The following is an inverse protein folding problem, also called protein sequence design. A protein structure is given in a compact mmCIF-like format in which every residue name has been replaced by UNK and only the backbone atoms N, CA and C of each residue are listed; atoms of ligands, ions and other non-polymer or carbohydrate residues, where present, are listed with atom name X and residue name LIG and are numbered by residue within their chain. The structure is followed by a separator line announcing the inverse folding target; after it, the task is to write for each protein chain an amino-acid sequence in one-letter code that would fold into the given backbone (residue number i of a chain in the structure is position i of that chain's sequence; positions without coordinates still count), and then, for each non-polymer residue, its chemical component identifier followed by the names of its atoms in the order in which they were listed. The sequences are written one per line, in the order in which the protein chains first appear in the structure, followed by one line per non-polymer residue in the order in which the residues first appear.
data_IF_885111106335
#
_entry.id   IF_885111106335
#
_cell.length_a   1.000
_cell.length_b   1.000
_cell.length_c   1.000
_cell.angle_alpha   90.00
_cell.angle_beta   90.00
_cell.angle_gamma   90.00
#
_symmetry.space_group_name_H-M   'P 1'
#
loop_
_entity.id
_entity.type
_entity.pdbx_description
1 polymer ?
#
# COMPACT_ATOMS: atom_id res chain seq x y z
N UNK A 1 -14.01 10.61 18.92
CA UNK A 1 -12.89 10.74 19.72
C UNK A 1 -12.20 9.55 20.66
N UNK A 2 -11.67 8.67 19.92
CA UNK A 2 -10.99 7.33 20.85
C UNK A 2 -9.99 7.93 22.29
N UNK A 3 -10.45 7.67 23.24
CA UNK A 3 -9.84 7.83 24.23
C UNK A 3 -9.19 6.07 24.89
N UNK A 4 -8.02 6.20 25.15
CA UNK A 4 -7.59 5.39 26.00
C UNK A 4 -7.23 6.02 27.35
N UNK A 5 -6.91 4.91 28.75
CA UNK A 5 -6.21 4.69 29.78
C UNK A 5 -4.74 4.44 29.86
N UNK A 6 -4.00 4.64 30.09
CA UNK A 6 -2.26 4.21 30.26
C UNK A 6 -2.31 4.66 31.79
N UNK A 7 -1.33 4.19 32.21
CA UNK A 7 -1.00 4.08 33.46
C UNK A 7 -1.82 5.16 34.60
N UNK A 8 -3.21 4.52 34.65
CA UNK A 8 -4.66 5.87 34.99
C UNK A 8 -4.51 6.99 34.25
N UNK A 9 -4.20 7.56 33.42
CA UNK A 9 -4.46 8.78 32.89
C UNK A 9 -5.39 8.46 31.77
N UNK A 10 -6.39 9.46 31.46
CA UNK A 10 -7.10 9.56 30.00
C UNK A 10 -6.49 10.31 29.15
N UNK A 11 -5.93 9.21 27.79
CA UNK A 11 -5.62 10.37 27.14
C UNK A 11 -6.10 10.08 25.33
N UNK A 12 -5.62 10.98 24.41
CA UNK A 12 -6.60 10.71 23.17
C UNK A 12 -5.59 9.81 22.53
N UNK A 13 -6.18 8.39 22.28
CA UNK A 13 -5.32 7.50 20.90
C UNK A 13 -4.33 8.08 20.30
N UNK A 14 -4.80 8.87 19.60
CA UNK A 14 -3.57 9.97 18.44
C UNK A 14 -2.19 10.10 19.39
N UNK A 15 -2.68 11.05 20.46
CA UNK A 15 -1.42 11.55 20.91
C UNK A 15 -0.68 10.53 21.71
N UNK A 16 -1.37 9.25 21.57
CA UNK A 16 -0.29 8.06 22.44
C UNK A 16 0.21 7.66 21.33
N UNK A 17 -0.22 7.02 20.19
CA UNK A 17 0.30 6.87 19.12
C UNK A 17 1.42 7.38 19.38
N UNK A 18 1.67 8.95 18.90
CA UNK A 18 2.50 9.75 18.49
C UNK A 18 3.33 9.66 19.54
N UNK A 19 3.51 9.26 20.39
CA UNK A 19 4.28 9.32 21.25
C UNK A 19 5.18 7.86 21.35
N UNK A 20 4.75 6.95 21.03
CA UNK A 20 5.37 5.79 20.59
C UNK A 20 5.91 5.55 19.44
N UNK A 21 5.50 5.82 18.30
CA UNK A 21 6.32 6.21 16.99
C UNK A 21 7.32 7.15 17.44
N UNK A 22 7.16 8.25 18.06
CA UNK A 22 8.21 9.28 18.40
C UNK A 22 9.39 8.47 18.91
N UNK A 23 9.35 7.42 19.96
CA UNK A 23 10.12 6.33 21.30
C UNK A 23 10.76 5.66 19.79
N UNK A 24 9.88 5.00 19.05
CA UNK A 24 10.89 4.41 17.79
C UNK A 24 11.92 5.29 17.10
N UNK A 25 11.15 5.60 16.68
CA UNK A 25 12.39 7.08 15.61
C UNK A 25 13.08 7.69 16.19
N UNK A 26 13.65 8.02 17.72
CA UNK A 26 14.24 8.18 18.10
C UNK A 26 15.70 7.16 18.73
N UNK A 27 14.93 5.70 18.50
CA UNK A 27 16.56 4.64 18.41
C UNK A 27 17.31 4.85 17.29
N UNK A 28 16.35 5.33 15.89
CA UNK A 28 17.27 5.00 14.84
C UNK A 28 18.27 6.44 14.46
N UNK A 29 17.51 7.43 15.25
CA UNK A 29 18.48 8.55 15.65
C UNK A 29 19.97 8.09 16.75
N UNK A 30 19.51 7.73 17.92
CA UNK A 30 21.05 6.88 18.68
C UNK A 30 21.90 6.29 18.23
N UNK A 31 21.18 5.40 16.74
CA UNK A 31 22.28 4.53 16.37
C UNK A 31 22.57 4.97 15.55
N UNK A 32 22.26 6.44 14.84
CA UNK A 32 22.96 6.77 12.91
C UNK A 32 24.51 6.59 12.74
N UNK A 33 25.37 6.29 13.59
CA UNK A 33 26.77 6.32 13.47
C UNK A 33 26.84 4.67 13.05
N UNK A 34 26.03 3.45 13.42
CA UNK A 34 25.52 2.29 13.16
C UNK A 34 24.71 2.34 11.37
N UNK A 35 23.96 3.13 11.23
CA UNK A 35 23.15 2.50 10.13
C UNK A 35 23.96 2.74 8.70
N UNK A 36 23.68 2.11 8.23
CA UNK A 36 23.93 2.37 6.71
C UNK A 36 23.15 3.08 5.41
N UNK A 37 22.06 2.55 5.93
CA UNK A 37 20.46 2.29 5.40
C UNK A 37 19.06 2.20 6.07
N UNK A 38 18.35 2.88 6.05
CA UNK A 38 17.04 2.37 6.52
C UNK A 38 15.75 2.84 5.92
N UNK A 39 15.30 2.15 5.22
CA UNK A 39 14.07 2.25 4.37
C UNK A 39 12.86 2.23 5.50
N UNK A 40 11.88 3.05 5.52
CA UNK A 40 10.68 2.41 6.35
C UNK A 40 9.37 2.59 5.46
N UNK A 41 8.52 2.06 5.81
CA UNK A 41 7.17 1.71 4.70
C UNK A 41 5.70 1.55 5.64
N UNK A 42 4.79 1.84 5.01
CA UNK A 42 3.91 1.65 5.92
C UNK A 42 2.59 2.71 5.12
N UNK A 43 1.62 2.11 5.57
CA UNK A 43 0.02 2.48 5.04
C UNK A 43 -0.33 4.14 5.29
N UNK A 44 0.46 4.70 6.46
CA UNK A 44 -0.22 6.39 6.97
C UNK A 44 1.27 6.49 7.15
N UNK A 45 1.26 7.88 6.08
CA UNK A 45 2.49 9.12 6.30
C UNK A 45 2.16 9.74 7.37
N UNK A 46 3.02 9.49 8.58
CA UNK A 46 2.84 10.37 9.84
C UNK A 46 3.69 12.13 9.52
N UNK A 47 3.16 12.40 8.28
CA UNK A 47 3.96 13.98 7.96
C UNK A 47 3.52 15.20 9.30
N UNK A 48 4.19 14.82 10.31
CA UNK A 48 4.41 15.60 11.28
C UNK A 48 5.86 15.93 11.94
N UNK A 49 6.21 16.92 10.77
CA UNK A 49 7.76 17.78 11.00
C UNK A 49 8.07 18.21 12.31
N UNK A 50 7.14 18.44 13.07
CA UNK A 50 7.63 18.73 14.75
C UNK A 50 7.68 17.45 15.68
N UNK A 51 7.03 16.27 15.04
CA UNK A 51 7.10 15.02 16.30
C UNK A 51 8.51 14.77 16.20
N UNK A 52 9.47 14.89 15.46
CA UNK A 52 10.38 13.76 14.56
C UNK A 52 11.52 14.95 15.06
N UNK A 53 11.38 16.01 15.52
CA UNK A 53 12.64 17.01 15.96
C UNK A 53 14.87 16.33 15.75
N UNK A 54 14.35 15.28 15.68
CA UNK A 54 15.69 14.65 15.61
C UNK A 54 15.96 13.52 14.37
N UNK A 55 14.93 13.22 14.14
CA UNK A 55 14.79 12.74 12.45
C UNK A 55 14.77 13.21 11.16
N UNK A 56 15.67 13.81 10.75
CA UNK A 56 16.07 14.87 10.08
C UNK A 56 15.43 14.58 8.85
N UNK A 57 14.69 15.38 7.82
CA UNK A 57 14.30 15.10 6.89
C UNK A 57 13.79 14.06 6.02
N UNK A 58 13.04 12.78 6.54
CA UNK A 58 13.27 11.37 5.47
C UNK A 58 13.02 11.81 4.23
N UNK A 59 14.03 11.18 3.01
CA UNK A 59 13.70 11.16 1.73
C UNK A 59 12.15 10.60 1.34
N UNK A 60 11.27 11.20 0.91
CA UNK A 60 9.58 10.32 0.99
C UNK A 60 10.12 9.92 -0.64
N UNK A 61 10.46 8.90 -1.09
CA UNK A 61 10.69 8.36 -2.15
C UNK A 61 8.93 7.47 -2.72
N UNK A 62 8.13 7.78 -1.62
CA UNK A 62 6.56 7.11 -1.85
C UNK A 62 6.03 7.21 -3.23
N UNK A 63 6.72 8.09 -4.19
CA UNK A 63 6.25 8.61 -5.64
C UNK A 63 7.19 8.58 -6.86
N UNK A 64 8.06 8.61 -6.16
CA UNK A 64 9.59 8.56 -7.08
C UNK A 64 9.88 7.45 -8.10
N UNK A 65 10.11 7.86 -9.34
CA UNK A 65 10.38 6.96 -10.46
C UNK A 65 11.17 6.18 -10.35
N UNK A 66 12.39 6.29 -9.05
CA UNK A 66 13.49 5.27 -9.31
C UNK A 66 13.18 3.94 -8.13
N UNK A 67 12.01 4.47 -7.56
CA UNK A 67 11.94 3.51 -6.62
C UNK A 67 10.02 2.88 -7.06
N UNK A 68 9.52 2.82 -8.58
CA UNK A 68 8.15 2.71 -8.68
C UNK A 68 8.24 1.43 -8.45
N UNK A 69 9.23 0.82 -8.82
CA UNK A 69 8.79 -0.89 -8.80
C UNK A 69 9.65 -1.66 -7.63
N UNK A 70 9.55 -0.77 -6.50
CA UNK A 70 10.06 -1.41 -5.07
C UNK A 70 9.26 -2.18 -4.30
N UNK A 71 8.21 -2.00 -4.92
CA UNK A 71 6.87 -2.86 -3.56
C UNK A 71 6.12 -3.75 -4.64
N UNK A 72 6.93 -4.12 -5.82
CA UNK A 72 5.54 -4.97 -6.48
C UNK A 72 6.47 -5.95 -7.53
N UNK A 73 5.84 -6.61 -8.44
CA UNK A 73 6.21 -7.30 -9.51
C UNK A 73 5.88 -6.55 -11.37
N UNK A 74 7.06 -6.25 -11.54
CA UNK A 74 6.86 -5.48 -12.65
C UNK A 74 6.10 -6.50 -13.93
N UNK A 75 5.16 -5.91 -14.52
CA UNK A 75 5.23 -7.00 -16.24
C UNK A 75 6.39 -7.63 -16.61
N UNK A 76 7.31 -7.33 -16.74
CA UNK A 76 8.69 -7.71 -17.30
C UNK A 76 8.88 -8.55 -16.71
N UNK A 77 9.01 -8.64 -15.48
CA UNK A 77 9.52 -9.90 -14.53
C UNK A 77 8.43 -10.84 -14.09
N UNK A 78 7.00 -10.20 -14.02
CA UNK A 78 5.88 -11.02 -13.93
C UNK A 78 6.11 -12.16 -15.45
N UNK A 79 6.22 -11.91 -16.69
CA UNK A 79 6.23 -12.73 -18.39
C UNK A 79 7.71 -13.30 -18.20
N UNK A 80 8.64 -13.33 -17.41
CA UNK A 80 9.94 -13.54 -17.60
C UNK A 80 10.52 -14.60 -17.00
N UNK A 81 9.93 -14.39 -15.48
CA UNK A 81 10.13 -15.60 -14.74
C UNK A 81 8.92 -16.22 -14.55
N UNK A 82 8.25 -15.86 -15.07
CA UNK A 82 6.69 -16.90 -14.06
C UNK A 82 5.82 -17.27 -15.42
N UNK A 83 6.81 -17.73 -16.65
CA UNK A 83 6.52 -18.22 -17.89
C UNK A 83 5.74 -19.57 -17.89
N UNK A 84 5.97 -20.54 -17.31
CA UNK A 84 6.28 -21.73 -16.58
C UNK A 84 4.57 -22.06 -16.40
N UNK A 85 4.57 -20.98 -14.95
CA UNK A 85 3.53 -21.06 -14.18
C UNK A 85 2.21 -20.29 -15.05
N UNK A 86 2.42 -19.33 -15.82
CA UNK A 86 0.81 -18.73 -16.56
C UNK A 86 0.75 -19.61 -18.07
N UNK A 87 1.87 -20.68 -18.85
CA UNK A 87 1.78 -21.44 -19.68
C UNK A 87 0.54 -22.93 -18.80
N UNK A 88 1.00 -22.68 -17.60
CA UNK A 88 0.20 -24.24 -16.71
C UNK A 88 -0.94 -23.56 -16.61
N UNK A 89 -1.64 -22.20 -16.16
CA UNK A 89 -2.60 -21.91 -15.72
C UNK A 89 -3.29 -21.92 -17.32
N UNK A 90 -2.51 -21.43 -18.42
CA UNK A 90 -3.39 -21.34 -19.81
C UNK A 90 -4.48 -22.29 -20.03
N UNK A 91 -3.47 -23.95 -20.35
CA UNK A 91 -3.83 -25.02 -20.57
C UNK A 91 -5.49 -25.23 -19.14
N UNK A 92 -5.38 -24.60 -18.21
CA UNK A 92 -6.14 -24.98 -17.24
C UNK A 92 -7.62 -24.17 -17.89
N UNK A 93 -7.32 -22.80 -17.91
CA UNK A 93 -8.25 -22.03 -18.32
C UNK A 93 -8.66 -22.13 -19.87
N UNK A 94 -8.11 -23.50 -20.76
CA UNK A 94 -8.17 -23.48 -22.11
C UNK A 94 -7.64 -22.12 -22.61
N UNK A 95 -7.03 -21.73 -23.39
CA UNK A 95 -6.77 -20.39 -23.57
C UNK A 95 -5.44 -20.42 -24.22
N UNK A 96 -4.51 -19.35 -24.75
CA UNK A 96 -3.69 -19.59 -24.55
C UNK A 96 -2.52 -18.55 -23.83
N UNK A 97 -1.49 -18.47 -24.09
CA UNK A 97 -0.37 -17.65 -22.66
C UNK A 97 -0.67 -16.19 -23.00
N UNK A 98 -0.76 -15.93 -24.24
CA UNK A 98 -1.26 -14.11 -24.23
C UNK A 98 -2.57 -14.08 -24.14
N UNK A 99 -3.54 -15.24 -23.55
CA UNK A 99 -5.27 -14.69 -23.39
C UNK A 99 -4.85 -15.21 -21.64
N UNK A 100 -3.81 -15.86 -21.34
CA UNK A 100 -3.50 -16.02 -19.88
C UNK A 100 -3.02 -14.51 -19.55
N UNK A 101 -2.20 -14.13 -19.71
CA UNK A 101 -1.43 -12.94 -19.34
C UNK A 101 -2.31 -11.60 -19.56
N UNK A 102 -3.48 -11.59 -20.45
CA UNK A 102 -4.15 -10.60 -20.63
C UNK A 102 -5.27 -10.72 -19.39
N UNK A 103 -5.70 -12.09 -18.96
CA UNK A 103 -6.89 -12.37 -17.81
C UNK A 103 -6.35 -12.12 -16.25
N UNK A 104 -4.63 -11.72 -15.82
CA UNK A 104 -4.11 -11.72 -15.35
C UNK A 104 -3.58 -10.40 -15.22
N UNK A 105 -3.56 -9.21 -16.25
CA UNK A 105 -3.31 -7.69 -16.46
C UNK A 105 -4.75 -7.70 -15.91
N UNK A 106 -5.69 -7.81 -16.56
CA UNK A 106 -7.30 -7.99 -15.88
C UNK A 106 -7.29 -7.90 -14.97
N UNK A 107 -7.43 -8.69 -13.98
CA UNK A 107 -7.20 -8.86 -12.79
C UNK A 107 -6.88 -8.38 -11.60
N UNK A 108 -5.16 -7.75 -11.66
CA UNK A 108 -4.15 -7.33 -10.91
C UNK A 108 -3.02 -6.19 -11.64
N UNK A 109 -3.91 -6.04 -12.47
CA UNK A 109 -3.16 -5.04 -13.04
C UNK A 109 -4.17 -3.55 -11.99
N UNK A 110 -3.43 -2.41 -11.96
CA UNK A 110 -3.25 -1.37 -11.63
C UNK A 110 -2.85 -0.74 -10.76
N UNK A 111 -1.98 -0.65 -10.48
CA UNK A 111 -0.83 0.06 -9.65
C UNK A 111 0.25 0.50 -10.22
N UNK A 112 0.53 2.07 -9.73
CA UNK A 112 1.35 3.08 -10.37
C UNK A 112 2.14 4.11 -9.22
N UNK A 113 3.44 3.51 -8.84
CA UNK A 113 3.84 4.77 -8.16
C UNK A 113 4.36 5.65 -8.73
N UNK A 114 4.35 6.24 -9.74
CA UNK A 114 5.25 7.14 -10.13
C UNK A 114 4.19 7.73 -11.24
N UNK A 115 4.90 9.09 -11.77
CA UNK A 115 4.04 9.78 -13.07
C UNK A 115 4.74 9.18 -14.29
N UNK A 116 5.49 7.66 -14.24
CA UNK A 116 5.81 7.39 -15.49
C UNK A 116 4.70 5.86 -15.47
N UNK A 117 4.07 5.79 -14.89
CA UNK A 117 2.68 4.52 -15.17
C UNK A 117 3.54 3.14 -15.23
N UNK A 118 4.70 2.83 -14.89
CA UNK A 118 4.77 1.70 -14.90
C UNK A 118 4.14 0.39 -14.24
N UNK A 119 3.40 -0.45 -14.46
CA UNK A 119 2.70 -1.73 -14.53
C UNK A 119 3.04 -2.04 -13.49
N UNK A 120 2.42 -2.25 -11.95
CA UNK A 120 3.11 -3.03 -11.09
C UNK A 120 2.24 -4.03 -10.26
N UNK A 121 2.52 -5.00 -10.46
CA UNK A 121 1.28 -6.33 -9.70
C UNK A 121 2.03 -6.32 -8.41
N UNK A 122 0.41 -6.14 -7.20
CA UNK A 122 0.92 -6.71 -6.54
C UNK A 122 1.34 -8.33 -5.93
N UNK A 123 2.50 -8.99 -4.92
CA UNK A 123 3.51 -10.23 -5.09
C UNK A 123 2.32 -10.93 -4.52
N UNK A 124 1.93 -10.83 -3.28
CA UNK A 124 1.05 -11.59 -2.76
C UNK A 124 -0.41 -12.22 -3.42
N UNK A 125 -0.45 -11.32 -4.72
CA UNK A 125 -1.72 -11.67 -5.04
C UNK A 125 -1.66 -12.53 -6.38
N UNK A 126 -0.74 -12.45 -6.75
CA UNK A 126 0.01 -12.49 -8.64
C UNK A 126 0.72 -14.11 -8.08
N UNK A 127 1.27 -14.20 -6.58
CA UNK A 127 1.87 -15.60 -6.57
C UNK A 127 1.25 -16.69 -5.85
N UNK A 128 -0.33 -15.99 -5.02
CA UNK A 128 -0.87 -17.03 -4.91
C UNK A 128 -1.91 -17.31 -5.90
N UNK A 129 -1.74 -16.31 -6.83
CA UNK A 129 -2.82 -16.90 -8.37
C UNK A 129 -1.80 -17.78 -9.08
N UNK A 130 -1.41 -17.69 -9.19
CA UNK A 130 0.19 -18.58 -10.09
C UNK A 130 0.71 -19.94 -9.16
N UNK A 131 0.31 -19.80 -7.92
CA UNK A 131 0.66 -20.94 -6.92
C UNK A 131 -0.53 -21.99 -7.10
N UNK A 132 -1.78 -21.23 -6.78
CA UNK A 132 -3.12 -21.91 -6.94
C UNK A 132 -3.40 -22.39 -7.96
N UNK A 133 -3.34 -21.76 -8.92
CA UNK A 133 -3.72 -21.86 -10.40
C UNK A 133 -4.93 -21.39 -10.80
N UNK A 134 -5.27 -20.13 -9.86
CA UNK A 134 -6.72 -19.67 -10.06
C UNK A 134 -6.73 -18.19 -9.90
N UNK A 135 -7.38 -17.62 -10.75
CA UNK A 135 -7.61 -16.12 -10.52
C UNK A 135 -8.83 -16.21 -9.38
N UNK A 136 -8.31 -15.39 -8.32
CA UNK A 136 -9.38 -14.93 -7.54
C UNK A 136 -8.70 -13.70 -6.30
N UNK A 137 -9.83 -13.13 -5.70
CA UNK A 137 -9.39 -11.89 -5.04
C UNK A 137 -8.58 -11.63 -4.06
N UNK A 138 -7.30 -12.93 -3.84
CA UNK A 138 -5.90 -12.63 -2.60
C UNK A 138 -6.17 -11.65 -2.26
N UNK A 139 -6.00 -10.29 -2.39
CA UNK A 139 -5.79 -8.94 -2.07
C UNK A 139 -6.91 -8.71 -0.39
N UNK A 140 -8.42 -9.38 -1.26
CA UNK A 140 -9.07 -9.01 -0.24
C UNK A 140 -9.15 -10.11 1.18
N UNK A 141 -8.23 -11.59 0.49
CA UNK A 141 -8.13 -12.09 1.94
C UNK A 141 -6.85 -11.37 2.89
N UNK A 142 -5.92 -10.65 2.47
CA UNK A 142 -5.06 -10.07 3.67
C UNK A 142 -5.12 -8.71 3.93
N UNK A 143 -6.26 -8.13 3.70
CA UNK A 143 -7.00 -6.77 4.43
C UNK A 143 -7.61 -6.99 5.50
N UNK A 144 -7.96 -6.47 6.83
CA UNK A 144 -8.52 -6.23 7.45
C UNK A 144 -9.94 -6.10 7.15
N UNK A 145 -11.16 -6.64 6.64
CA UNK A 145 -12.61 -6.09 6.03
C UNK A 145 -12.68 -5.22 6.68
N UNK A 146 -12.72 -5.44 8.48
CA UNK A 146 -13.44 -4.63 9.12
C UNK A 146 -12.71 -3.03 9.30
N UNK A 147 -11.03 -2.88 8.99
CA UNK A 147 -11.09 -1.45 8.47
C UNK A 147 -11.20 -0.41 7.75
N UNK A 148 -11.93 -1.19 6.33
CA UNK A 148 -12.18 -1.25 5.35
C UNK A 148 -13.28 -0.99 5.18
N UNK A 149 -14.67 -1.66 6.03
CA UNK A 149 -15.81 -1.30 6.37
C UNK A 149 -16.37 -0.27 7.44
N UNK A 150 -15.44 0.04 8.05
CA UNK A 150 -15.25 0.67 9.38
C UNK A 150 -14.71 2.05 8.10
N UNK A 151 -13.93 2.32 7.72
CA UNK A 151 -13.80 3.37 6.73
C UNK A 151 -14.58 4.13 6.07
N UNK A 152 -15.49 2.83 5.23
CA UNK A 152 -16.71 3.22 4.48
C UNK A 152 -17.76 3.50 5.10
N UNK A 153 -18.06 2.98 6.77
CA UNK A 153 -19.05 3.49 7.07
C UNK A 153 -19.20 5.14 7.79
N UNK A 154 -18.02 5.15 7.94
CA UNK A 154 -17.12 6.47 8.50
C UNK A 154 -17.95 7.63 7.32
N UNK A 155 -17.21 7.03 6.23
CA UNK A 155 -17.55 8.09 5.09
C UNK A 155 -18.99 7.77 4.63
N UNK A 156 -19.70 9.01 4.07
CA UNK A 156 -21.11 9.22 3.39
C UNK A 156 -20.67 8.68 2.07
N UNK A 157 -19.67 8.70 1.61
CA UNK A 157 -19.51 8.64 0.14
C UNK A 157 -19.29 7.01 -0.25
N UNK A 158 -20.37 6.68 -1.03
CA UNK A 158 -20.51 5.41 -1.49
C UNK A 158 -18.91 4.71 -2.02
N UNK A 159 -18.17 3.65 -2.37
CA UNK A 159 -17.57 3.05 -3.39
C UNK A 159 -17.37 3.04 -4.66
N UNK A 160 -18.58 3.48 -5.17
CA UNK A 160 -18.99 3.63 -6.68
C UNK A 160 -18.36 5.10 -6.74
N UNK A 161 -18.66 6.49 -5.92
CA UNK A 161 -18.41 7.28 -5.99
C UNK A 161 -16.89 7.68 -6.05
N UNK A 162 -15.64 6.78 -5.44
CA UNK A 162 -14.82 6.79 -5.61
C UNK A 162 -14.32 6.37 -6.77
N UNK A 163 -14.95 5.22 -7.31
CA UNK A 163 -14.39 4.56 -8.69
C UNK A 163 -15.01 5.27 -9.79
N UNK A 164 -14.25 5.13 -10.71
CA UNK A 164 -14.37 5.41 -12.56
C UNK A 164 -14.16 7.12 -12.68
N UNK A 165 -13.63 7.88 -11.76
CA UNK A 165 -12.73 9.62 -11.21
C UNK A 165 -11.60 9.71 -11.82
N UNK A 166 -11.17 10.65 -12.62
CA UNK A 166 -9.77 11.16 -12.36
C UNK A 166 -9.31 11.76 -10.88
N UNK A 167 -8.12 11.64 -10.50
CA UNK A 167 -8.06 12.16 -9.07
C UNK A 167 -6.78 12.73 -9.46
N UNK A 168 -6.47 13.85 -8.73
CA UNK A 168 -4.97 14.68 -9.14
C UNK A 168 -4.17 13.95 -8.28
N UNK A 169 -2.60 13.91 -8.73
CA UNK A 169 -1.47 13.08 -7.62
C UNK A 169 -1.81 13.79 -6.23
N UNK A 170 -1.55 14.49 -5.97
CA UNK A 170 -2.38 15.40 -4.55
C UNK A 170 -2.88 14.48 -4.13
N UNK A 171 -4.43 14.13 -4.37
CA UNK A 171 -5.31 13.38 -3.75
C UNK A 171 -4.69 12.28 -3.01
N UNK A 172 -3.66 11.67 -3.40
CA UNK A 172 -2.87 10.11 -2.99
C UNK A 172 -1.69 10.42 -2.06
N UNK A 173 -1.20 11.96 -2.17
CA UNK A 173 0.00 11.95 -1.64
C UNK A 173 -0.63 13.17 -0.29
N UNK A 174 -1.70 14.14 -0.19
CA UNK A 174 -1.93 14.71 0.93
C UNK A 174 -2.52 14.27 1.99
N UNK A 175 -2.61 13.11 2.41
CA UNK A 175 -3.06 12.72 3.36
C UNK A 175 -2.62 12.83 4.80
N UNK A 176 -3.38 13.41 5.72
CA UNK A 176 -2.48 13.53 7.22
C UNK A 176 -3.05 12.67 8.01
N UNK A 177 -2.97 12.33 8.82
CA UNK A 177 -3.55 11.31 9.85
C UNK A 177 -4.48 12.15 11.01
N UNK A 178 -4.65 13.40 10.61
CA UNK A 178 -5.90 14.04 11.60
C UNK A 178 -7.29 14.28 10.54
N UNK A 179 -7.09 14.02 9.23
CA UNK A 179 -7.94 14.02 7.99
C UNK A 179 -7.93 12.60 7.63
N UNK A 180 -9.06 11.66 8.27
CA UNK A 180 -9.81 10.74 7.52
C UNK A 180 -9.99 10.86 6.48
N UNK A 181 -9.00 10.49 5.00
CA UNK A 181 -9.32 10.73 3.63
C UNK A 181 -9.50 9.29 2.89
N UNK A 182 -10.12 8.85 2.19
CA UNK A 182 -10.77 7.51 2.11
C UNK A 182 -10.06 7.40 0.95
N UNK A 183 -10.05 7.91 0.07
CA UNK A 183 -9.44 7.35 -1.22
C UNK A 183 -7.50 7.23 -0.98
N UNK A 184 -6.79 8.09 -0.34
CA UNK A 184 -5.06 7.58 -0.71
C UNK A 184 -5.07 6.63 0.37
N UNK A 185 -5.86 6.22 1.68
CA UNK A 185 -6.08 5.18 2.16
C UNK A 185 -6.40 3.91 1.66
N UNK A 186 -7.54 4.22 0.62
CA UNK A 186 -8.27 2.69 -0.23
C UNK A 186 -6.68 2.44 -0.94
N UNK A 187 -6.61 3.41 -2.08
CA UNK A 187 -5.14 3.02 -2.55
C UNK A 187 -3.76 2.95 -2.24
N UNK A 188 -3.63 3.34 -0.74
CA UNK A 188 -2.36 2.79 -0.11
C UNK A 188 -2.26 1.16 0.18
N UNK A 189 -3.54 1.13 0.94
CA UNK A 189 -3.85 -0.42 1.21
C UNK A 189 -4.27 -1.27 0.41
N UNK A 190 -3.82 -1.07 -1.16
CA UNK A 190 -4.39 -2.00 -2.34
C UNK A 190 -5.98 -2.57 -2.70
N UNK A 191 -6.92 -1.51 -2.09
CA UNK A 191 -8.00 -1.46 -2.32
C UNK A 191 -8.64 -0.93 -3.45
N UNK A 192 -7.80 0.03 -4.45
CA UNK A 192 -7.86 0.63 -5.26
C UNK A 192 -7.54 -0.27 -6.57
#
# INVERSE_FOLDING_TARGET
DLNITINGQKRKLEEWNREVLKGFYSVFKAADADLQFVLLTGVTKFSQVSVFSGFNQPDDISMDEHYEALCGITEEELYSTFEEQIKVMAVRYKTTEEGMKYKLKRKFDGYHFSSDMLDIYNPFSILNSLSKKRLSDFWFRTGTPTYLVRLLSHFKENLNELTGKYYPTSSFVDYRADVEAPLPMIYQSGYL
#
